data_IF_330311429608
#
_entry.id   IF_330311429608
#
_cell.length_a   1.000
_cell.length_b   1.000
_cell.length_c   1.000
_cell.angle_alpha   90.00
_cell.angle_beta   90.00
_cell.angle_gamma   90.00
#
_symmetry.space_group_name_H-M   'P 1'
#
loop_
_entity.id
_entity.type
_entity.pdbx_description
1 polymer ?
#
# COMPACT_ATOMS: atom_id res chain seq x y z
N UNK A 1 -24.73 6.48 -11.41
CA UNK A 1 -23.71 6.80 -11.54
C UNK A 1 -22.70 6.06 -10.98
N UNK A 2 -21.52 5.98 -11.97
CA UNK A 2 -20.46 4.85 -11.18
C UNK A 2 -19.45 5.92 -10.55
N UNK A 3 -19.45 5.07 -9.36
CA UNK A 3 -18.35 5.81 -8.11
C UNK A 3 -16.91 5.10 -8.50
N UNK A 4 -15.64 6.38 -8.56
CA UNK A 4 -14.41 6.31 -8.47
C UNK A 4 -13.96 6.68 -7.24
N UNK A 5 -12.75 6.23 -7.21
CA UNK A 5 -11.68 7.05 -6.08
C UNK A 5 -10.65 7.32 -6.52
N UNK A 6 -10.60 9.05 -5.54
CA UNK A 6 -9.07 9.76 -5.91
C UNK A 6 -8.20 9.47 -4.81
N UNK A 7 -7.17 9.42 -4.76
CA UNK A 7 -6.05 9.08 -3.72
C UNK A 7 -5.10 10.11 -4.03
N UNK A 8 -5.14 11.07 -2.90
CA UNK A 8 -3.81 11.74 -2.78
C UNK A 8 -3.32 11.23 -1.08
N UNK A 9 -1.40 11.59 -1.59
CA UNK A 9 -0.65 11.12 -0.65
C UNK A 9 0.38 12.39 -0.40
N UNK A 10 0.62 12.32 0.72
CA UNK A 10 1.39 13.44 1.39
C UNK A 10 2.69 12.82 1.85
N UNK A 11 3.80 13.30 1.80
CA UNK A 11 4.86 12.58 2.33
C UNK A 11 5.33 13.56 3.61
N UNK A 12 5.51 12.85 5.34
CA UNK A 12 5.69 13.58 5.87
C UNK A 12 6.90 14.22 6.02
N UNK A 13 7.23 15.43 6.79
CA UNK A 13 8.26 15.96 7.07
C UNK A 13 9.56 16.25 6.07
N UNK A 14 8.91 15.93 4.11
CA UNK A 14 9.79 15.78 2.91
C UNK A 14 10.19 17.43 3.06
N UNK A 15 10.07 18.39 3.97
CA UNK A 15 10.88 19.70 4.31
C UNK A 15 11.93 20.39 5.14
N UNK A 16 12.00 19.06 6.06
CA UNK A 16 13.16 18.84 7.05
C UNK A 16 14.06 17.87 6.81
N UNK A 17 14.03 17.57 5.66
CA UNK A 17 15.54 16.75 4.74
C UNK A 17 16.30 17.89 4.13
N UNK A 18 17.45 17.44 3.91
CA UNK A 18 18.68 18.53 3.17
C UNK A 18 17.92 17.99 1.97
N UNK A 19 18.43 19.29 0.81
CA UNK A 19 18.43 19.42 -0.52
C UNK A 19 18.79 17.80 -0.96
N UNK A 20 19.57 17.26 -0.89
CA UNK A 20 20.37 16.52 -1.73
C UNK A 20 19.27 14.70 -1.35
N UNK A 21 19.33 14.42 0.37
CA UNK A 21 17.77 13.75 0.66
C UNK A 21 16.65 13.68 0.12
N UNK A 22 15.98 15.14 -0.05
CA UNK A 22 14.94 15.23 -1.00
C UNK A 22 15.11 15.14 -1.88
N UNK A 23 15.97 15.06 -3.13
CA UNK A 23 16.09 14.51 -4.08
C UNK A 23 16.11 13.32 -4.51
N UNK A 24 16.98 12.61 -3.74
CA UNK A 24 17.04 11.02 -3.79
C UNK A 24 16.00 10.58 -3.20
N UNK A 25 15.19 10.86 -1.92
CA UNK A 25 13.69 10.63 -2.00
C UNK A 25 12.91 10.88 -3.05
N UNK A 26 12.73 11.82 -3.63
CA UNK A 26 12.05 12.26 -4.83
C UNK A 26 12.02 10.87 -5.75
N UNK A 27 13.03 10.68 -6.76
CA UNK A 27 13.74 9.56 -7.03
C UNK A 27 13.71 8.31 -6.97
N UNK A 28 13.37 8.03 -5.78
CA UNK A 28 13.02 6.31 -5.01
C UNK A 28 11.87 6.47 -5.25
N UNK A 29 10.81 7.52 -4.38
CA UNK A 29 9.52 7.19 -4.77
C UNK A 29 8.88 7.01 -6.28
N UNK A 30 9.39 8.21 -6.98
CA UNK A 30 9.04 8.26 -8.06
C UNK A 30 9.40 6.64 -9.03
N UNK A 31 10.26 5.45 -8.67
CA UNK A 31 10.73 4.49 -8.76
C UNK A 31 9.73 3.63 -7.93
N UNK A 32 9.53 3.90 -7.34
CA UNK A 32 8.44 3.13 -6.38
C UNK A 32 7.01 2.77 -6.89
N UNK A 33 6.10 4.46 -6.88
CA UNK A 33 5.37 4.63 -7.65
C UNK A 33 4.96 4.21 -9.36
N UNK A 34 6.23 4.29 -9.96
CA UNK A 34 6.21 3.63 -11.37
C UNK A 34 5.91 2.08 -11.17
N UNK A 35 6.41 1.38 -10.29
CA UNK A 35 6.38 0.32 -10.37
C UNK A 35 4.93 -0.14 -9.86
N UNK A 36 4.45 0.46 -8.72
CA UNK A 36 3.32 0.22 -8.44
C UNK A 36 1.80 0.50 -9.84
N UNK A 37 1.89 1.68 -10.32
CA UNK A 37 1.32 1.77 -11.30
C UNK A 37 1.25 1.03 -12.26
N UNK A 38 2.39 0.12 -12.89
CA UNK A 38 2.22 -1.13 -13.76
C UNK A 38 1.78 -2.36 -13.21
N UNK A 39 2.24 -2.21 -11.79
CA UNK A 39 0.85 -3.41 -11.23
C UNK A 39 -0.32 -3.61 -10.74
N UNK A 40 -0.49 -2.35 -10.24
CA UNK A 40 -2.23 -1.68 -10.22
C UNK A 40 -3.12 -1.29 -11.73
N UNK A 41 -2.53 -1.60 -12.58
CA UNK A 41 -2.96 -1.03 -14.17
C UNK A 41 -4.19 -1.14 -14.47
N UNK A 42 -4.69 -2.45 -13.89
CA UNK A 42 -6.14 -2.66 -14.77
C UNK A 42 -7.36 -2.34 -13.35
N UNK A 43 -6.38 -1.74 -12.31
CA UNK A 43 -6.99 -1.52 -11.46
C UNK A 43 -7.49 0.59 -11.10
N UNK A 44 -6.20 0.94 -11.82
CA UNK A 44 -5.97 2.44 -12.19
C UNK A 44 -6.82 3.17 -13.12
N UNK A 45 -7.26 4.19 -13.01
CA UNK A 45 -8.18 5.16 -14.16
C UNK A 45 -6.91 6.04 -14.34
N UNK A 46 -6.77 6.68 -13.81
CA UNK A 46 -5.08 7.74 -13.70
C UNK A 46 -3.90 7.35 -12.88
N UNK A 47 -2.91 6.84 -13.75
CA UNK A 47 -1.80 6.98 -12.74
C UNK A 47 -1.98 7.56 -11.96
N UNK A 48 -0.76 7.11 -10.50
CA UNK A 48 -0.47 8.11 -9.59
C UNK A 48 1.29 8.92 -10.39
N UNK A 49 0.59 10.00 -9.75
CA UNK A 49 1.79 11.03 -10.10
C UNK A 49 2.05 11.58 -8.97
N UNK A 50 3.13 12.45 -9.26
CA UNK A 50 3.35 13.67 -8.45
C UNK A 50 2.49 15.00 -8.66
N UNK A 51 2.39 16.01 -8.05
CA UNK A 51 1.11 16.67 -8.33
C UNK A 51 2.52 17.77 -8.10
N UNK A 52 1.58 19.45 -8.01
CA UNK A 52 2.84 20.24 -7.40
C UNK A 52 2.99 20.04 -5.97
N UNK A 53 4.73 19.98 -5.65
CA UNK A 53 5.49 19.58 -4.79
C UNK A 53 5.58 18.36 -4.80
N UNK A 54 5.39 17.54 -3.28
CA UNK A 54 5.53 16.06 -2.78
C UNK A 54 4.44 15.42 -2.35
N UNK A 55 3.46 15.78 -2.86
CA UNK A 55 2.16 15.22 -3.18
C UNK A 55 2.08 14.40 -3.89
N UNK A 56 1.53 13.01 -4.21
CA UNK A 56 1.13 12.67 -5.15
C UNK A 56 -0.48 12.25 -5.05
N UNK A 57 -0.72 12.05 -6.32
CA UNK A 57 -2.41 12.04 -6.43
C UNK A 57 -2.38 11.27 -7.74
N UNK A 58 -3.46 10.14 -7.79
CA UNK A 58 -4.30 9.01 -8.93
C UNK A 58 -5.79 8.87 -8.79
N UNK A 59 -5.90 8.28 -9.45
CA UNK A 59 -7.27 7.63 -9.58
C UNK A 59 -7.61 6.47 -9.90
N UNK A 60 -8.86 5.27 -9.01
CA UNK A 60 -8.49 4.08 -9.25
C UNK A 60 -10.15 3.98 -9.18
N UNK A 61 -10.62 2.77 -10.63
CA UNK A 61 -11.70 2.12 -10.68
C UNK A 61 -12.53 1.81 -9.20
N UNK A 62 -12.07 1.99 -8.17
CA UNK A 62 -12.70 1.02 -6.68
C UNK A 62 -11.90 1.21 -5.75
N UNK A 63 -12.32 1.79 -4.78
CA UNK A 63 -11.91 2.27 -3.22
C UNK A 63 -10.75 0.96 -2.25
N UNK A 64 -11.19 -0.50 -2.65
CA UNK A 64 -10.47 -1.60 -2.71
C UNK A 64 -9.39 -1.53 -2.63
N UNK A 65 -8.70 -1.64 -4.44
CA UNK A 65 -7.65 -0.86 -5.12
C UNK A 65 -6.74 -0.11 -4.52
N UNK A 66 -7.59 1.14 -4.76
CA UNK A 66 -6.49 2.44 -3.67
C UNK A 66 -6.33 2.02 -2.57
N UNK A 67 -6.43 1.41 -1.39
CA UNK A 67 -6.21 1.08 -0.10
C UNK A 67 -5.04 0.07 -0.51
N UNK A 68 -5.26 -1.04 -1.47
CA UNK A 68 -4.16 -1.78 -1.94
C UNK A 68 -2.93 -0.96 -2.22
N UNK A 69 -3.02 -0.14 -2.74
CA UNK A 69 -2.22 0.78 -3.31
C UNK A 69 -1.50 1.11 -2.33
N UNK A 70 -2.10 1.92 -1.36
CA UNK A 70 -1.52 2.89 0.05
C UNK A 70 -0.93 2.20 0.54
N UNK A 71 -1.35 1.13 1.01
CA UNK A 71 -0.94 0.12 1.89
C UNK A 71 0.59 -0.62 1.34
N UNK A 72 0.75 -1.29 -0.02
CA UNK A 72 2.06 -1.61 -0.18
C UNK A 72 2.89 -0.66 -0.12
N UNK A 73 2.56 0.89 -0.98
CA UNK A 73 3.40 2.03 -1.29
C UNK A 73 3.75 2.37 0.53
N UNK A 74 3.22 1.99 1.61
CA UNK A 74 3.18 2.59 2.56
C UNK A 74 4.48 1.50 3.85
N UNK A 75 4.32 0.13 3.27
CA UNK A 75 5.45 -0.67 3.59
C UNK A 75 6.29 -1.05 2.59
N UNK A 76 6.87 -0.61 1.79
CA UNK A 76 7.60 -0.59 0.34
C UNK A 76 8.27 0.48 0.99
N UNK A 77 7.85 1.93 1.82
CA UNK A 77 9.00 3.27 1.67
C UNK A 77 9.39 3.14 3.25
N UNK A 78 8.48 2.89 4.04
CA UNK A 78 8.93 2.19 5.31
C UNK A 78 10.17 2.38 5.93
N UNK A 79 11.04 3.31 6.60
CA UNK A 79 10.01 4.46 7.41
C UNK A 79 9.90 5.54 7.10
N UNK A 80 9.82 5.86 5.75
CA UNK A 80 9.40 7.40 4.98
C UNK A 80 7.59 7.09 5.48
N UNK A 81 7.48 8.03 6.46
CA UNK A 81 5.42 7.73 6.60
C UNK A 81 5.28 8.62 5.83
N UNK A 82 3.49 8.41 5.04
CA UNK A 82 3.08 9.17 4.22
C UNK A 82 1.71 9.63 5.34
N UNK A 83 0.83 10.27 4.73
CA UNK A 83 -0.36 11.02 4.91
C UNK A 83 -0.95 11.00 4.16
N UNK A 84 -2.48 10.32 3.72
CA UNK A 84 -3.32 10.31 2.87
C UNK A 84 -5.04 10.53 3.10
N UNK A 85 -5.48 10.71 1.78
CA UNK A 85 -6.95 11.47 1.66
C UNK A 85 -7.09 10.10 0.41
N UNK A 86 -8.28 9.69 0.66
CA UNK A 86 -9.13 8.44 0.06
C UNK A 86 -10.55 9.35 -0.04
N UNK A 87 -10.98 9.91 -1.17
CA UNK A 87 -11.99 10.50 -1.49
C UNK A 87 -12.97 9.50 -2.63
N UNK A 88 -13.78 9.41 -2.52
CA UNK A 88 -15.19 7.80 -2.81
C UNK A 88 -16.27 8.78 -3.62
N UNK A 89 -16.58 8.95 -5.28
CA UNK A 89 -17.53 9.59 -5.56
C UNK A 89 -17.42 9.71 -7.01
N UNK A 90 -18.26 10.81 -7.48
CA UNK A 90 -18.33 10.85 -9.08
C UNK A 90 -17.09 11.49 -9.77
N UNK A 91 -16.68 11.35 -10.82
CA UNK A 91 -15.58 11.51 -11.94
C UNK A 91 -16.49 12.40 -13.17
N UNK A 92 -16.17 13.84 -13.23
CA UNK A 92 -17.23 15.03 -13.86
C UNK A 92 -16.07 15.65 -14.51
N UNK A 93 -15.35 15.89 -14.72
CA UNK A 93 -14.58 17.02 -15.70
C UNK A 93 -13.84 15.83 -16.15
N UNK A 94 -13.61 15.44 -17.17
CA UNK A 94 -12.39 14.64 -17.87
C UNK A 94 -12.09 14.81 -18.75
N UNK A 95 -10.68 14.99 -19.17
CA UNK A 95 -9.76 15.31 -19.70
C UNK A 95 -9.01 13.99 -20.42
N UNK A 96 -9.65 13.89 -21.87
CA UNK A 96 -9.20 12.28 -22.19
C UNK A 96 -8.23 11.97 -21.92
N UNK A 97 -7.23 12.85 -22.32
CA UNK A 97 -5.22 12.55 -22.44
C UNK A 97 -4.66 13.25 -21.12
N UNK A 98 -5.28 13.87 -20.20
CA UNK A 98 -4.89 14.60 -19.03
C UNK A 98 -4.46 13.45 -17.84
N UNK A 99 -3.59 14.36 -17.08
CA UNK A 99 -2.52 13.27 -15.92
C UNK A 99 -4.16 13.75 -14.79
N UNK A 100 -4.12 13.04 -13.86
CA UNK A 100 -4.95 12.61 -13.01
C UNK A 100 -4.72 14.20 -11.81
N UNK A 101 -3.92 15.24 -12.00
CA UNK A 101 -3.67 16.55 -11.72
C UNK A 101 -4.38 17.14 -12.24
N UNK A 102 -5.43 17.24 -13.63
CA UNK A 102 -5.94 18.04 -13.95
C UNK A 102 -7.57 17.68 -14.16
N UNK A 103 -8.08 16.69 -13.44
CA UNK A 103 -9.08 16.05 -13.57
C UNK A 103 -9.54 16.60 -12.72
N UNK A 104 -10.89 16.87 -12.17
CA UNK A 104 -11.83 17.04 -11.09
C UNK A 104 -12.87 16.59 -10.69
N UNK A 105 -14.34 16.85 -9.78
CA UNK A 105 -14.97 16.05 -9.61
C UNK A 105 -15.23 15.94 -7.77
N UNK A 106 -16.40 15.00 -7.58
CA UNK A 106 -16.35 14.87 -6.16
C UNK A 106 -15.50 13.75 -5.62
N UNK A 107 -15.10 12.89 -6.55
CA UNK A 107 -13.84 12.18 -5.85
C UNK A 107 -12.92 12.55 -5.11
N UNK A 108 -12.29 13.51 -6.23
CA UNK A 108 -11.21 14.48 -5.52
C UNK A 108 -11.25 15.78 -4.90
N UNK A 109 -12.80 16.43 -5.19
CA UNK A 109 -12.88 17.11 -3.77
C UNK A 109 -13.06 16.16 -2.53
N UNK A 110 -13.51 14.96 -1.90
CA UNK A 110 -13.78 14.34 -0.84
C UNK A 110 -11.91 14.01 -0.68
N UNK A 111 -11.30 13.78 -1.47
CA UNK A 111 -10.04 13.11 -1.26
C UNK A 111 -9.14 14.30 -0.49
N UNK A 112 -9.52 15.42 -1.53
CA UNK A 112 -8.31 16.48 -0.77
C UNK A 112 -8.99 17.26 0.52
N UNK A 113 -10.49 16.39 1.02
CA UNK A 113 -10.89 17.17 2.17
C UNK A 113 -10.43 15.97 3.26
N UNK A 114 -10.66 15.02 2.83
CA UNK A 114 -9.87 13.78 3.82
C UNK A 114 -8.48 13.68 4.26
N UNK A 115 -7.39 15.07 2.76
CA UNK A 115 -5.88 14.68 3.40
C UNK A 115 -6.05 16.07 4.40
N UNK A 116 -6.82 17.18 4.16
CA UNK A 116 -6.78 18.45 5.07
C UNK A 116 -7.28 18.20 6.24
N UNK A 117 -8.16 17.14 6.64
CA UNK A 117 -8.22 16.52 8.06
C UNK A 117 -7.69 15.72 8.55
N UNK A 118 -6.68 15.06 7.67
CA UNK A 118 -5.61 13.96 8.18
C UNK A 118 -4.50 14.77 9.11
N UNK A 119 -4.14 16.16 8.78
CA UNK A 119 -3.72 16.87 9.16
C UNK A 119 -3.70 17.22 10.70
N UNK A 120 -5.00 17.74 10.80
CA UNK A 120 -5.88 17.82 12.08
C UNK A 120 -5.83 16.73 13.18
N UNK A 121 -5.57 15.22 12.68
CA UNK A 121 -5.61 14.02 13.26
C UNK A 121 -4.32 13.47 14.21
N UNK A 122 -4.50 13.03 15.16
CA UNK A 122 -3.15 12.60 16.59
C UNK A 122 -2.62 11.71 16.21
N UNK A 123 -4.19 10.06 15.24
CA UNK A 123 -4.11 9.05 15.73
C UNK A 123 -4.05 8.33 14.21
N UNK A 124 -4.63 9.50 13.32
CA UNK A 124 -4.69 8.83 12.15
C UNK A 124 -3.62 9.53 11.05
N UNK A 125 -3.31 8.37 9.92
CA UNK A 125 -2.55 8.79 8.76
C UNK A 125 -3.42 9.25 7.41
N UNK A 126 -4.13 7.90 7.68
CA UNK A 126 -5.43 8.23 6.52
C UNK A 126 -6.61 8.59 6.43
N UNK A 127 -7.34 8.97 5.59
CA UNK A 127 -8.63 8.85 5.53
C UNK A 127 -9.06 8.93 4.31
N UNK A 128 -10.72 7.64 5.12
CA UNK A 128 -11.43 8.32 3.52
C UNK A 128 -12.55 9.08 3.68
N UNK A 129 -13.21 9.78 2.67
CA UNK A 129 -14.34 10.72 2.77
C UNK A 129 -15.13 10.15 1.51
N UNK A 130 -16.88 10.30 1.58
CA UNK A 130 -17.40 9.96 0.75
C UNK A 130 -18.94 10.60 0.77
N UNK A 131 -19.31 10.60 -0.56
CA UNK A 131 -20.71 11.34 0.11
C UNK A 131 -21.88 11.18 0.80
N UNK A 132 -22.11 9.72 1.31
CA UNK A 132 -22.89 9.37 2.19
C UNK A 132 -22.33 9.62 3.60
N UNK A 133 -20.96 9.97 3.90
CA UNK A 133 -20.43 10.77 5.21
C UNK A 133 -20.56 9.72 6.49
N UNK A 134 -20.62 8.64 6.17
CA UNK A 134 -20.51 7.27 7.26
C UNK A 134 -19.32 6.16 7.09
N UNK A 135 -17.97 7.39 7.36
CA UNK A 135 -16.36 6.90 7.00
C UNK A 135 -16.27 6.53 7.85
N UNK A 136 -16.45 6.95 9.58
CA UNK A 136 -15.69 6.53 10.22
C UNK A 136 -15.08 5.51 10.83
N UNK A 137 -16.25 4.23 10.78
CA UNK A 137 -15.47 3.04 10.75
C UNK A 137 -14.30 2.54 9.94
N UNK A 138 -14.54 2.81 8.62
CA UNK A 138 -13.49 2.67 8.06
C UNK A 138 -12.10 3.49 8.21
N UNK A 139 -12.60 5.03 8.63
CA UNK A 139 -11.24 5.46 9.58
C UNK A 139 -10.14 5.03 10.13
N UNK A 140 -10.99 4.54 10.83
CA UNK A 140 -10.72 3.63 12.61
C UNK A 140 -9.47 2.10 11.77
N UNK A 141 -10.16 1.25 10.97
CA UNK A 141 -10.08 0.04 10.17
C UNK A 141 -8.44 0.45 9.75
N UNK A 142 -8.52 1.18 8.55
CA UNK A 142 -7.38 2.10 7.68
C UNK A 142 -6.37 2.21 8.38
N UNK A 143 -6.59 2.49 9.87
CA UNK A 143 -5.14 3.46 10.60
C UNK A 143 -4.75 2.21 11.50
N UNK A 144 -5.63 0.90 11.66
CA UNK A 144 -5.49 -0.08 13.13
C UNK A 144 -3.81 -0.88 12.81
N UNK A 145 -3.87 -1.25 11.94
CA UNK A 145 -2.19 -1.33 11.82
C UNK A 145 -1.06 -0.65 11.51
N UNK A 146 -1.27 0.57 11.52
CA UNK A 146 -0.05 1.86 11.00
C UNK A 146 0.67 1.58 12.04
N UNK A 147 0.66 1.75 13.43
CA UNK A 147 1.87 1.82 14.63
C UNK A 147 2.35 0.23 14.16
N UNK A 148 2.10 -0.26 14.03
CA UNK A 148 3.06 -1.49 14.02
C UNK A 148 3.72 -1.87 13.21
N UNK A 149 3.50 -1.38 11.87
CA UNK A 149 3.92 -0.71 10.34
C UNK A 149 5.09 -0.49 11.22
N UNK A 150 5.01 1.41 11.56
CA UNK A 150 5.70 2.57 12.00
C UNK A 150 7.15 1.74 12.70
N UNK A 151 6.66 0.82 13.53
CA UNK A 151 7.70 0.38 14.48
C UNK A 151 8.81 -0.56 13.95
N UNK A 152 8.48 -0.85 13.16
CA UNK A 152 8.96 -1.93 12.51
C UNK A 152 10.17 -1.49 11.69
N UNK A 153 11.28 -2.33 12.38
CA UNK A 153 13.23 -2.29 11.38
C UNK A 153 13.14 -2.43 10.02
N UNK A 154 14.23 -2.56 9.36
CA UNK A 154 14.16 -2.23 8.00
C UNK A 154 14.14 -3.83 7.93
N UNK A 155 14.66 -5.02 8.50
CA UNK A 155 14.40 -6.57 8.17
C UNK A 155 12.86 -6.99 8.34
N UNK A 156 12.44 -6.07 9.62
CA UNK A 156 11.45 -6.59 9.78
C UNK A 156 10.26 -6.16 8.65
N UNK A 157 10.35 -4.93 8.17
CA UNK A 157 9.74 -4.10 6.99
C UNK A 157 10.23 -4.77 5.80
N UNK A 158 11.27 -5.36 5.11
CA UNK A 158 11.27 -6.26 4.58
C UNK A 158 10.42 -7.40 4.31
N UNK A 159 10.80 -8.49 5.36
CA UNK A 159 9.84 -9.65 6.01
C UNK A 159 8.37 -9.51 5.76
N UNK A 160 7.88 -8.49 6.01
CA UNK A 160 6.06 -7.71 6.03
C UNK A 160 6.33 -7.73 4.30
N UNK A 161 6.42 -6.87 3.84
CA UNK A 161 7.03 -6.88 1.64
C UNK A 161 6.64 -8.34 1.62
N UNK A 162 7.83 -8.96 1.66
CA UNK A 162 7.89 -10.51 1.15
C UNK A 162 6.29 -11.29 1.23
N UNK A 163 6.09 -11.08 2.60
CA UNK A 163 4.52 -11.73 2.53
C UNK A 163 3.33 -10.94 2.08
N UNK A 164 3.74 -9.73 1.46
CA UNK A 164 2.68 -8.95 0.49
C UNK A 164 2.34 -9.47 -0.48
N UNK A 165 4.05 -9.88 -1.26
CA UNK A 165 4.30 -9.93 -2.40
C UNK A 165 4.13 -11.58 -2.88
N UNK A 166 4.61 -12.38 -2.00
CA UNK A 166 4.13 -13.84 -1.92
C UNK A 166 3.02 -14.36 -1.99
N UNK A 167 2.24 -13.64 -0.94
CA UNK A 167 0.68 -14.12 -0.61
C UNK A 167 -0.26 -12.54 -0.80
N UNK A 168 -0.07 -12.28 -2.16
CA UNK A 168 -0.78 -11.09 -2.44
C UNK A 168 -2.39 -11.10 -1.74
N UNK A 169 -2.76 -9.71 -1.31
CA UNK A 169 -4.34 -9.94 -1.28
C UNK A 169 -4.76 -9.22 -2.86
N UNK A 170 -5.80 -9.87 -3.39
CA UNK A 170 -6.48 -9.50 -4.06
C UNK A 170 -8.21 -9.33 -4.10
N UNK A 171 -8.69 -8.21 -4.91
CA UNK A 171 -10.19 -8.14 -5.31
C UNK A 171 -10.44 -7.63 -6.62
N UNK A 172 -11.26 -9.07 -6.84
CA UNK A 172 -11.49 -9.61 -8.00
C UNK A 172 -10.39 -10.67 -8.96
N UNK A 173 -10.66 -11.26 -10.03
CA UNK A 173 -10.14 -12.07 -10.80
C UNK A 173 -9.06 -11.35 -11.48
N UNK A 174 -8.11 -10.69 -10.66
CA UNK A 174 -6.63 -9.75 -11.05
C UNK A 174 -5.55 -11.29 -11.89
N UNK A 175 -5.01 -10.19 -13.21
CA UNK A 175 -4.11 -11.06 -13.11
C UNK A 175 -2.98 -11.25 -12.44
N UNK A 176 -2.62 -12.22 -12.75
CA UNK A 176 -1.29 -12.66 -11.72
C UNK A 176 -0.41 -11.84 -11.79
N UNK A 177 0.12 -11.18 -10.66
CA UNK A 177 1.09 -10.26 -10.05
C UNK A 177 2.51 -11.18 -10.92
N UNK A 178 3.48 -10.28 -11.65
CA UNK A 178 3.85 -10.92 -12.60
C UNK A 178 5.17 -11.27 -11.52
N UNK A 179 6.38 -12.13 -11.58
CA UNK A 179 7.41 -12.45 -11.01
C UNK A 179 8.37 -11.53 -11.11
N UNK A 180 8.45 -10.60 -12.36
CA UNK A 180 9.01 -9.40 -12.32
C UNK A 180 9.15 -7.86 -11.58
N UNK A 181 8.06 -7.77 -11.56
CA UNK A 181 6.72 -6.95 -10.50
C UNK A 181 7.34 -6.88 -9.04
N UNK A 182 7.95 -8.32 -8.34
CA UNK A 182 7.56 -8.48 -7.91
C UNK A 182 9.23 -8.28 -6.83
N UNK A 183 9.68 -9.18 -8.32
CA UNK A 183 11.98 -8.38 -7.95
C UNK A 183 11.94 -7.13 -7.98
N UNK A 184 11.24 -6.45 -8.67
CA UNK A 184 11.50 -4.79 -9.01
C UNK A 184 11.24 -4.05 -7.81
N UNK A 185 10.14 -4.59 -6.96
CA UNK A 185 9.74 -3.62 -5.50
C UNK A 185 10.62 -4.27 -4.62
N UNK A 186 11.40 -5.34 -4.80
CA UNK A 186 12.25 -6.02 -3.58
C UNK A 186 13.22 -5.32 -4.25
N UNK A 187 13.87 -5.45 -5.13
CA UNK A 187 15.19 -4.45 -5.52
C UNK A 187 14.87 -3.03 -5.13
N UNK A 188 13.30 -2.41 -5.11
CA UNK A 188 13.88 -0.97 -5.23
C UNK A 188 13.79 -1.07 -3.14
N UNK A 189 13.40 -2.06 -2.62
CA UNK A 189 13.55 -1.97 -0.91
C UNK A 189 14.59 -1.97 -1.04
N UNK A 190 15.71 -2.80 -1.38
CA UNK A 190 17.07 -3.26 -0.75
C UNK A 190 17.89 -1.77 -1.14
N UNK A 191 17.88 -1.07 -1.77
CA UNK A 191 18.48 0.34 -2.73
C UNK A 191 17.82 1.56 -1.79
N UNK A 192 16.51 1.55 -0.91
CA UNK A 192 15.93 2.36 -0.15
C UNK A 192 17.23 3.40 0.67
N UNK A 193 16.68 5.08 0.84
CA UNK A 193 18.00 5.91 1.17
C UNK A 193 18.71 5.10 2.85
N UNK A 194 17.41 4.78 3.07
CA UNK A 194 17.60 3.85 4.46
C UNK A 194 18.49 2.96 5.10
N UNK A 195 18.93 2.17 3.74
CA UNK A 195 19.92 1.16 3.96
C UNK A 195 20.93 1.35 3.59
N UNK A 196 21.91 2.92 2.87
CA UNK A 196 22.44 3.80 3.01
C UNK A 196 23.14 4.00 4.07
N UNK A 197 22.36 4.25 4.92
CA UNK A 197 22.75 4.65 6.40
C UNK A 197 23.25 3.86 7.66
N UNK A 198 22.77 2.50 7.07
CA UNK A 198 23.19 1.23 7.84
C UNK A 198 23.97 0.52 7.33
N UNK A 199 24.98 1.25 7.22
CA UNK A 199 26.20 0.38 6.67
C UNK A 199 27.45 -0.70 7.36
N UNK A 200 26.12 -1.53 8.20
CA UNK A 200 26.32 -2.73 8.74
C UNK A 200 24.89 -3.54 8.33
N UNK A 201 24.00 -3.45 7.50
CA UNK A 201 23.63 -4.20 6.83
C UNK A 201 24.59 -4.58 5.76
N UNK A 202 25.20 -5.81 5.45
CA UNK A 202 26.19 -6.54 4.91
C UNK A 202 24.90 -6.65 3.60
N UNK A 203 25.52 -6.79 2.05
CA UNK A 203 25.10 -7.49 1.34
C UNK A 203 24.07 -8.70 1.66
N UNK A 204 22.96 -8.25 2.03
CA UNK A 204 21.77 -9.71 1.84
C UNK A 204 21.26 -10.24 0.11
N UNK A 205 22.51 -10.36 -0.18
CA UNK A 205 21.90 -11.29 -1.53
C UNK A 205 20.55 -11.81 -1.63
N UNK A 206 19.46 -11.50 -1.96
CA UNK A 206 18.34 -11.93 -1.78
C UNK A 206 18.42 -13.02 -2.93
N UNK A 207 17.96 -14.22 -2.76
CA UNK A 207 18.28 -15.22 -3.77
C UNK A 207 16.83 -14.52 -4.22
N UNK A 208 16.86 -13.74 -5.30
CA UNK A 208 15.72 -13.34 -6.28
C UNK A 208 15.02 -14.31 -7.24
N UNK A 209 15.60 -15.53 -7.38
CA UNK A 209 15.23 -16.88 -8.59
C UNK A 209 13.99 -17.50 -7.62
N UNK A 210 14.15 -17.34 -5.93
CA UNK A 210 13.10 -18.15 -5.27
C UNK A 210 11.80 -17.66 -4.62
N UNK A 211 11.98 -15.90 -5.55
CA UNK A 211 10.82 -15.49 -5.25
C UNK A 211 9.85 -16.01 -6.49
N UNK A 212 8.24 -16.09 -6.09
CA UNK A 212 7.02 -16.33 -6.49
C UNK A 212 6.07 -16.01 -5.61
N UNK A 213 4.96 -15.59 -6.82
CA UNK A 213 3.34 -15.40 -5.25
C UNK A 213 3.03 -17.02 -5.59
N UNK A 214 3.29 -17.00 -4.01
CA UNK A 214 2.76 -18.81 -3.71
C UNK A 214 1.07 -19.08 -3.88
N UNK A 215 0.21 -18.10 -3.22
CA UNK A 215 -0.79 -18.37 -2.98
C UNK A 215 -1.49 -16.57 -3.31
N UNK A 216 -2.54 -16.44 -3.85
CA UNK A 216 -3.62 -15.16 -3.38
C UNK A 216 -4.83 -15.31 -2.86
N UNK A 217 -4.50 -14.25 -1.99
CA UNK A 217 -6.23 -13.91 -1.15
C UNK A 217 -7.26 -13.50 -1.58
N UNK A 218 -7.79 -13.86 -1.44
CA UNK A 218 -8.97 -12.88 -2.17
C UNK A 218 -9.28 -12.29 -0.52
N UNK A 219 -9.89 -10.91 -0.82
CA UNK A 219 -11.17 -10.76 0.05
C UNK A 219 -12.02 -11.02 -0.62
N UNK A 220 -12.82 -11.90 0.50
CA UNK A 220 -14.16 -12.00 0.65
C UNK A 220 -15.14 -11.38 1.15
N UNK A 221 -16.54 -11.42 1.26
CA UNK A 221 -17.42 -10.82 2.15
C UNK A 221 -17.98 -12.20 2.94
N UNK A 222 -17.74 -13.32 2.59
CA UNK A 222 -18.05 -14.64 3.63
C UNK A 222 -17.60 -14.96 5.02
N UNK A 223 -18.31 -14.84 6.12
CA UNK A 223 -17.80 -14.95 7.42
C UNK A 223 -16.87 -16.10 7.88
N UNK A 224 -15.71 -15.64 7.30
CA UNK A 224 -14.28 -16.73 7.74
C UNK A 224 -13.55 -15.74 8.89
N UNK A 225 -12.91 -16.42 9.63
CA UNK A 225 -12.01 -15.78 10.84
C UNK A 225 -10.51 -15.55 9.66
N UNK A 226 -10.29 -14.51 9.97
CA UNK A 226 -8.83 -13.52 9.16
C UNK A 226 -7.85 -14.61 9.86
N UNK A 227 -7.68 -15.48 10.67
CA UNK A 227 -6.31 -16.17 10.78
C UNK A 227 -6.03 -17.21 9.89
N UNK A 228 -7.08 -18.28 9.35
CA UNK A 228 -7.25 -19.17 9.21
C UNK A 228 -7.16 -18.79 7.45
N UNK A 229 -7.47 -17.35 6.88
CA UNK A 229 -7.08 -17.08 5.51
C UNK A 229 -5.91 -16.39 5.93
N UNK A 230 -4.91 -15.90 6.42
CA UNK A 230 -3.80 -15.19 6.68
C UNK A 230 -2.76 -16.19 7.07
N UNK A 231 -2.80 -17.44 7.77
CA UNK A 231 -2.12 -17.87 8.39
C UNK A 231 -1.83 -19.15 7.11
N UNK A 232 -0.88 -19.12 6.16
CA UNK A 232 -0.32 -19.86 5.21
C UNK A 232 0.37 -21.39 5.83
N UNK A 233 0.40 -22.65 5.90
CA UNK A 233 1.00 -23.48 5.81
C UNK A 233 2.87 -22.90 5.22
N UNK A 234 3.88 -23.66 5.68
CA UNK A 234 4.64 -23.35 5.39
C UNK A 234 5.52 -21.81 4.59
N UNK A 235 4.59 -20.87 5.19
CA UNK A 235 4.71 -19.61 5.37
C UNK A 235 6.51 -18.34 5.42
N UNK A 236 6.88 -19.14 6.59
CA UNK A 236 8.10 -19.03 7.03
C UNK A 236 9.19 -19.58 6.79
N UNK A 237 8.95 -20.86 6.21
CA UNK A 237 9.72 -21.85 5.63
C UNK A 237 9.89 -20.48 4.16
N UNK A 238 9.24 -20.72 3.35
CA UNK A 238 8.96 -19.81 2.04
C UNK A 238 9.91 -18.90 1.85
N UNK A 239 9.46 -18.32 2.84
CA UNK A 239 10.44 -16.53 3.15
C UNK A 239 11.91 -16.99 3.69
N UNK A 240 12.32 -17.99 4.80
CA UNK A 240 13.29 -18.35 4.91
C UNK A 240 14.52 -18.95 3.50
N UNK A 241 14.03 -19.24 2.53
CA UNK A 241 14.18 -19.63 1.23
C UNK A 241 14.77 -18.48 0.32
N UNK A 242 14.25 -17.38 0.67
CA UNK A 242 14.49 -16.43 -0.20
C UNK A 242 15.69 -15.41 0.10
N UNK A 243 15.61 -15.21 1.65
CA UNK A 243 16.65 -14.31 2.76
C UNK A 243 17.22 -15.18 3.20
N UNK A 244 17.75 -16.08 2.37
CA UNK A 244 18.68 -17.31 2.72
C UNK A 244 19.35 -17.18 4.65
N UNK A 245 17.82 -17.47 5.31
CA UNK A 245 18.23 -17.50 6.37
C UNK A 245 17.20 -19.13 7.43
N UNK A 246 17.13 -19.30 8.65
CA UNK A 246 16.14 -20.60 8.71
C UNK A 246 14.74 -20.07 9.47
N UNK A 247 13.82 -21.23 8.73
CA UNK A 247 12.59 -20.68 9.30
C UNK A 247 12.59 -20.64 11.00
N UNK A 248 13.19 -21.12 12.01
CA UNK A 248 13.05 -20.63 12.95
C UNK A 248 13.62 -18.95 13.78
N UNK A 249 14.51 -18.69 12.70
CA UNK A 249 15.12 -17.12 12.75
C UNK A 249 13.79 -15.65 11.75
N UNK A 250 13.35 -16.37 10.74
CA UNK A 250 12.20 -15.96 10.27
C UNK A 250 10.72 -15.76 11.24
N UNK A 251 10.42 -17.19 11.70
CA UNK A 251 9.19 -17.08 13.07
C UNK A 251 9.34 -16.06 13.55
N UNK A 252 10.63 -15.75 14.09
CA UNK A 252 11.26 -14.59 15.24
C UNK A 252 10.84 -14.04 14.79
N UNK A 253 11.05 -13.17 13.49
CA UNK A 253 11.37 -11.98 12.54
C UNK A 253 9.53 -11.67 12.59
N UNK A 254 8.85 -12.40 11.88
CA UNK A 254 7.64 -12.48 11.77
C UNK A 254 7.01 -12.04 13.29
N UNK A 255 7.10 -12.81 14.17
CA UNK A 255 7.12 -12.45 15.14
C UNK A 255 6.92 -11.00 16.09
N UNK A 256 8.16 -10.69 15.95
CA UNK A 256 8.68 -9.41 16.82
C UNK A 256 8.74 -8.41 15.60
N UNK A 257 8.02 -8.35 14.27
CA UNK A 257 7.62 -7.49 13.50
C UNK A 257 5.81 -7.40 13.62
N UNK A 258 5.21 -7.97 13.97
CA UNK A 258 3.53 -8.35 13.59
C UNK A 258 3.42 -8.66 12.83
N UNK A 259 3.54 -9.54 11.51
CA UNK A 259 3.62 -9.10 10.49
C UNK A 259 2.22 -9.93 10.46
N UNK A 260 1.79 -11.07 10.97
CA UNK A 260 0.50 -11.54 10.76
C UNK A 260 -0.30 -10.87 11.57
N UNK A 261 -0.43 -10.11 12.46
CA UNK A 261 -1.54 -9.59 13.26
C UNK A 261 -1.67 -8.12 12.43
N UNK A 262 -0.37 -7.21 11.74
CA UNK A 262 -0.69 -6.37 10.82
C UNK A 262 -1.56 -6.85 9.19
N UNK A 263 -1.43 -7.95 8.91
CA UNK A 263 -1.81 -8.83 7.93
C UNK A 263 -3.29 -8.80 8.31
N UNK A 264 -4.00 -9.05 9.47
CA UNK A 264 -4.96 -9.44 9.32
C UNK A 264 -5.69 -7.99 9.77
N UNK A 265 -5.41 -7.70 10.47
CA UNK A 265 -6.02 -5.51 10.62
C UNK A 265 -6.25 -5.30 9.11
N UNK A 266 -5.38 -5.03 8.21
CA UNK A 266 -5.43 -4.81 6.72
C UNK A 266 -6.51 -5.76 5.97
N UNK A 267 -6.30 -6.79 6.31
CA UNK A 267 -7.23 -7.49 5.19
C UNK A 267 -9.16 -7.02 6.12
N UNK A 268 -9.20 -7.21 7.35
CA UNK A 268 -10.43 -7.08 8.13
C UNK A 268 -10.92 -5.71 7.45
N UNK A 269 -9.66 -4.18 7.02
CA UNK A 269 -10.01 -3.15 6.80
C UNK A 269 -10.31 -3.08 5.93
N UNK A 270 -9.95 -3.80 4.45
CA UNK A 270 -9.82 -4.40 3.11
C UNK A 270 -11.72 -5.08 3.03
N UNK A 271 -11.85 -5.86 4.01
CA UNK A 271 -13.02 -6.60 4.11
C UNK A 271 -14.36 -5.74 4.12
N UNK A 272 -13.99 -4.68 4.84
CA UNK A 272 -15.18 -3.76 5.51
C UNK A 272 -14.97 -2.91 4.55
N UNK A 273 -14.21 -2.34 3.57
CA UNK A 273 -14.05 -0.91 2.71
C UNK A 273 -15.40 -1.72 1.35
N UNK A 274 -14.18 -2.79 1.44
CA UNK A 274 -15.32 -3.94 -0.03
C UNK A 274 -16.84 -3.51 0.67
N UNK A 275 -17.09 -3.85 1.53
CA UNK A 275 -18.60 -3.97 2.10
C UNK A 275 -19.21 -2.42 2.02
N UNK A 276 -18.11 -1.54 2.67
CA UNK A 276 -19.16 -0.01 2.69
C UNK A 276 -18.83 0.68 1.34
N UNK A 277 -18.04 0.46 0.49
CA UNK A 277 -17.65 1.14 -0.71
C UNK A 277 -17.89 0.51 -2.34
N UNK A 278 -17.67 -1.06 -1.75
CA UNK A 278 -17.72 -1.77 -3.01
C UNK A 278 -18.33 -1.69 -4.67
N UNK A 279 -19.51 -1.17 -4.28
CA UNK A 279 -20.52 -0.68 -5.04
C UNK A 279 -20.66 -2.38 -5.82
N UNK A 280 -22.52 -2.64 -5.64
CA UNK A 280 -22.98 -3.74 -6.36
C UNK A 280 -22.51 -3.52 -7.80
N UNK A 281 -21.36 -4.31 -8.27
CA UNK A 281 -20.99 -4.40 -9.98
C UNK A 281 -21.18 -5.98 -9.89
N UNK A 282 -22.36 -6.03 -10.02
CA UNK A 282 -22.38 -7.40 -10.81
C UNK A 282 -22.83 -7.26 -11.81
N UNK A 283 -21.56 -6.98 -13.14
CA UNK A 283 -22.00 -6.77 -14.40
C UNK A 283 -21.96 -8.09 -15.09
#
# INVERSE_FOLDING_TARGET
MSEYTSLIIDIKKSRTYDLQDRNDLQVYLSKCVKQLNMMFKESIRFDVTFSAGDELQGMFYDTVSAVMYLRLLSILINPVEVRAGIGVGEWNVRIEDGLSTEQDGPAYHQAREAIEEVYKMQTQRFRISSTNNDDVLANYMLNASMNYIQNQNYIQSRILLLLELMYPFVNKTVNPIKVTEVKNLLELKAVSIISKNDKKTGDITLDFNNVQVIEMISITEEAIDAEDIIIKKNMSSMIAEVEGSTRQNIDKLIKRGNSIIIRIMDYMALKYIKKAYGGNYDL
#
